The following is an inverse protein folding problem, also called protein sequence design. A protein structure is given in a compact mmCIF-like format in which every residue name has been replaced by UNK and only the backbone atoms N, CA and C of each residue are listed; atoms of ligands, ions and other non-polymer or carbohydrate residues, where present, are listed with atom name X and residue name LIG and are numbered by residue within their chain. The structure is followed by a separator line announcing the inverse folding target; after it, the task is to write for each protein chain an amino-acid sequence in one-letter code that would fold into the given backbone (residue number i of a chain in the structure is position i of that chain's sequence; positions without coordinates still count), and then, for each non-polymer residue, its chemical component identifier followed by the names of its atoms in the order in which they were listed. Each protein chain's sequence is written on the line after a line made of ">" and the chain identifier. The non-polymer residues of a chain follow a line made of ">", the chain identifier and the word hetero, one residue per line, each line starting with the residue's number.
data_IF_974385959042
#
_entry.id   IF_974385959042
#
_cell.length_a   1.000
_cell.length_b   1.000
_cell.length_c   1.000
_cell.angle_alpha   90.00
_cell.angle_beta   90.00
_cell.angle_gamma   90.00
#
_symmetry.space_group_name_H-M   'P 1'
#
loop_
_entity.id
_entity.type
_entity.pdbx_description
1 polymer ?
#
# COMPACT_ATOMS: atom_id res chain seq x y z
N UNK A 1 -32.98 14.70 17.27
CA UNK A 1 -33.15 15.67 16.48
C UNK A 1 -31.67 16.22 16.09
N UNK A 2 -31.68 16.04 15.05
CA UNK A 2 -30.15 15.79 14.10
C UNK A 2 -30.12 17.15 13.92
N UNK A 3 -29.00 17.94 14.57
CA UNK A 3 -28.85 19.44 15.13
C UNK A 3 -28.58 19.51 13.23
N UNK A 4 -29.24 21.22 13.00
CA UNK A 4 -29.09 21.54 11.57
C UNK A 4 -27.04 21.82 11.45
N UNK A 5 -26.33 21.69 12.50
CA UNK A 5 -25.19 21.62 12.40
C UNK A 5 -24.52 20.66 11.53
N UNK A 6 -25.31 19.47 12.07
CA UNK A 6 -25.09 18.00 11.28
C UNK A 6 -25.29 18.03 9.94
N UNK A 7 -26.82 18.66 9.56
CA UNK A 7 -26.68 18.92 7.89
C UNK A 7 -25.51 19.89 7.06
N UNK A 8 -25.22 20.66 7.61
CA UNK A 8 -24.50 21.68 7.73
C UNK A 8 -22.84 21.42 7.28
N UNK A 9 -23.02 20.11 8.30
CA UNK A 9 -21.59 19.81 8.24
C UNK A 9 -21.25 18.73 6.90
N UNK A 10 -22.63 17.46 6.96
CA UNK A 10 -22.93 16.85 5.61
C UNK A 10 -23.17 17.76 4.49
N UNK A 11 -23.24 18.75 4.31
CA UNK A 11 -23.33 19.07 2.96
C UNK A 11 -22.07 19.94 2.66
N UNK A 12 -21.13 20.64 3.49
CA UNK A 12 -19.41 20.96 3.50
C UNK A 12 -19.09 19.81 2.88
N UNK A 13 -19.14 18.24 3.50
CA UNK A 13 -18.18 17.12 3.06
C UNK A 13 -18.65 16.80 1.72
N UNK A 14 -20.07 17.17 0.97
CA UNK A 14 -20.77 16.79 -0.16
C UNK A 14 -19.85 17.61 -1.11
N UNK A 15 -19.58 19.19 -0.94
CA UNK A 15 -19.44 20.22 -1.84
C UNK A 15 -18.16 19.76 -1.59
N UNK A 16 -17.30 19.61 -1.16
CA UNK A 16 -15.52 18.83 -0.90
C UNK A 16 -15.51 17.92 -2.04
N UNK A 17 -16.51 16.53 -2.08
CA UNK A 17 -16.18 15.71 -2.52
C UNK A 17 -16.63 15.93 -4.03
N UNK A 18 -18.16 16.76 -4.06
CA UNK A 18 -18.50 16.92 -5.55
C UNK A 18 -18.12 17.55 -6.19
N UNK A 19 -16.93 18.63 -5.63
CA UNK A 19 -17.06 20.08 -6.50
C UNK A 19 -15.29 20.00 -6.70
N UNK A 20 -14.79 19.57 -7.98
CA UNK A 20 -13.01 19.25 -8.32
C UNK A 20 -11.92 20.94 -7.61
N UNK A 21 -12.99 22.11 -8.15
CA UNK A 21 -12.09 22.96 -7.87
C UNK A 21 -11.45 22.90 -6.22
N UNK A 22 -12.67 22.87 -5.42
CA UNK A 22 -12.99 22.65 -4.07
C UNK A 22 -12.32 21.58 -3.50
N UNK A 23 -12.09 20.66 -3.80
CA UNK A 23 -11.84 19.23 -3.66
C UNK A 23 -9.82 19.58 -3.73
N UNK A 24 -9.40 20.09 -5.15
CA UNK A 24 -8.08 20.30 -5.19
C UNK A 24 -7.72 21.01 -4.07
N UNK A 25 -8.22 22.44 -3.88
CA UNK A 25 -7.64 23.30 -2.51
C UNK A 25 -7.92 22.49 -1.30
N UNK A 26 -8.59 21.79 -1.15
CA UNK A 26 -9.35 21.73 0.53
C UNK A 26 -8.23 20.66 0.72
N UNK A 27 -7.88 19.03 -0.23
CA UNK A 27 -8.09 17.93 0.21
C UNK A 27 -6.08 18.36 0.28
N UNK A 28 -4.76 19.17 0.04
CA UNK A 28 -3.87 19.36 0.58
C UNK A 28 -3.73 19.93 1.81
N UNK A 29 -5.10 20.57 2.23
CA UNK A 29 -4.56 20.82 3.93
C UNK A 29 -5.43 19.55 4.96
N UNK A 30 -6.00 19.11 4.21
CA UNK A 30 -6.79 18.10 5.31
C UNK A 30 -6.07 16.04 5.51
N UNK A 31 -5.22 16.50 4.33
CA UNK A 31 -4.59 15.02 3.85
C UNK A 31 -3.97 14.49 5.00
N UNK A 32 -2.98 15.97 5.65
CA UNK A 32 -2.04 15.39 6.51
C UNK A 32 -2.59 14.62 8.17
N UNK A 33 -3.89 15.33 8.18
CA UNK A 33 -5.21 14.91 9.62
C UNK A 33 -5.17 13.25 8.93
N UNK A 34 -5.09 12.74 7.90
CA UNK A 34 -5.57 11.42 7.83
C UNK A 34 -4.17 10.48 8.01
N UNK A 35 -2.89 11.27 8.03
CA UNK A 35 -1.78 9.99 7.92
C UNK A 35 -1.71 9.04 8.73
N UNK A 36 -2.30 9.35 10.04
CA UNK A 36 -2.52 8.10 10.91
C UNK A 36 -3.35 6.90 10.80
N UNK A 37 -4.01 7.25 10.59
CA UNK A 37 -5.18 6.25 9.70
C UNK A 37 -4.57 5.45 7.98
N UNK A 38 -3.74 6.13 7.36
CA UNK A 38 -3.26 5.71 6.37
C UNK A 38 -1.94 5.11 7.18
N UNK A 39 -1.10 5.00 7.97
CA UNK A 39 -0.48 4.19 8.98
C UNK A 39 -0.64 2.85 9.01
N UNK A 40 -1.88 3.40 9.92
CA UNK A 40 -2.71 2.25 10.46
C UNK A 40 -2.90 0.72 9.19
N UNK A 41 -3.40 1.38 8.48
CA UNK A 41 -3.67 0.60 7.29
C UNK A 41 -2.56 0.23 6.42
N UNK A 42 -1.68 0.75 5.98
CA UNK A 42 -0.34 0.25 5.62
C UNK A 42 0.13 -0.74 6.24
N UNK A 43 0.80 -0.88 7.39
CA UNK A 43 0.78 -1.99 7.99
C UNK A 43 -0.17 -2.82 7.90
N UNK A 44 -1.42 -2.91 7.98
CA UNK A 44 -2.57 -4.00 7.78
C UNK A 44 -1.82 -4.96 6.50
N UNK A 45 -2.24 -3.67 5.71
CA UNK A 45 -1.93 -4.00 4.04
C UNK A 45 -0.26 -4.66 3.76
N UNK A 46 0.25 -4.35 4.18
CA UNK A 46 1.93 -4.82 4.09
C UNK A 46 2.07 -6.38 4.69
N UNK A 47 1.14 -6.68 6.11
CA UNK A 47 1.28 -8.10 6.46
C UNK A 47 0.19 -8.81 5.71
N UNK A 48 -0.81 -8.14 4.89
CA UNK A 48 -2.09 -9.30 3.92
C UNK A 48 -0.64 -9.53 2.58
N UNK A 49 -0.17 -8.25 2.31
CA UNK A 49 0.76 -8.89 0.92
C UNK A 49 1.40 -9.64 1.06
N UNK A 50 2.33 -9.99 3.10
CA UNK A 50 3.31 -10.56 3.10
C UNK A 50 2.87 -12.10 2.72
N UNK A 51 1.57 -12.56 3.77
CA UNK A 51 1.04 -13.87 3.80
C UNK A 51 0.30 -14.27 2.63
N UNK A 52 -0.03 -13.01 1.66
CA UNK A 52 -0.62 -13.28 0.25
C UNK A 52 0.42 -14.21 -0.85
N UNK A 53 2.02 -13.67 -0.70
CA UNK A 53 3.13 -13.95 -1.20
C UNK A 53 3.68 -15.20 -0.69
N UNK A 54 3.58 -15.06 0.48
CA UNK A 54 4.14 -16.84 1.35
C UNK A 54 3.05 -17.63 0.75
N UNK A 55 1.69 -17.62 0.81
CA UNK A 55 1.02 -18.17 0.53
C UNK A 55 1.01 -19.12 -0.94
N UNK A 56 1.42 -18.37 -2.01
CA UNK A 56 1.88 -18.42 -3.57
C UNK A 56 3.23 -18.84 -3.65
N UNK A 57 4.24 -18.15 -2.85
CA UNK A 57 5.40 -19.72 -2.47
C UNK A 57 5.36 -21.20 -2.28
N UNK A 58 4.40 -21.00 -1.43
CA UNK A 58 4.03 -22.56 -0.96
C UNK A 58 3.04 -23.19 -1.59
N UNK A 59 2.80 -22.33 -2.79
CA UNK A 59 2.20 -23.41 -4.13
C UNK A 59 3.10 -23.21 -5.42
N UNK A 60 4.64 -23.07 -4.48
CA UNK A 60 5.44 -23.35 -5.89
C UNK A 60 5.33 -22.20 -7.07
N UNK A 61 4.70 -20.80 -6.67
CA UNK A 61 4.69 -19.64 -7.75
C UNK A 61 5.67 -19.23 -7.13
N UNK A 62 6.93 -18.64 -8.20
CA UNK A 62 7.92 -17.60 -8.17
C UNK A 62 7.21 -16.34 -8.42
N UNK A 63 7.59 -15.68 -7.12
CA UNK A 63 7.64 -14.13 -6.44
C UNK A 63 8.45 -13.23 -7.51
N UNK A 64 8.00 -12.78 -8.20
CA UNK A 64 8.91 -11.97 -8.90
C UNK A 64 8.96 -10.58 -8.00
N UNK A 65 10.58 -9.84 -8.38
CA UNK A 65 11.49 -9.14 -7.50
C UNK A 65 11.40 -7.93 -8.03
N UNK A 66 11.12 -7.78 -9.35
CA UNK A 66 11.07 -6.90 -10.23
C UNK A 66 9.78 -5.44 -10.78
N UNK A 67 9.75 -5.20 -11.89
CA UNK A 67 8.41 -4.34 -11.74
C UNK A 67 7.20 -4.84 -12.08
N UNK A 68 7.45 -6.27 -12.41
CA UNK A 68 5.61 -7.13 -12.43
C UNK A 68 5.60 -7.45 -11.34
N UNK A 69 6.14 -7.05 -9.74
CA UNK A 69 6.01 -7.81 -8.28
C UNK A 69 4.40 -7.52 -8.44
N UNK A 70 3.50 -5.74 -8.51
CA UNK A 70 2.75 -5.07 -8.49
C UNK A 70 1.59 -6.18 -9.24
N UNK A 71 1.72 -6.32 -10.47
CA UNK A 71 0.59 -7.54 -11.64
C UNK A 71 0.90 -8.94 -10.56
N UNK A 72 1.47 -9.05 -10.14
CA UNK A 72 1.91 -10.14 -9.42
C UNK A 72 0.40 -10.16 -8.39
N UNK A 73 0.91 -9.08 -7.08
CA UNK A 73 0.06 -8.62 -6.03
C UNK A 73 -1.31 -8.66 -6.23
N UNK A 74 -1.66 -7.84 -7.50
CA UNK A 74 -2.93 -7.54 -8.20
C UNK A 74 -3.97 -9.06 -8.54
N UNK A 75 -2.51 -9.64 -9.47
CA UNK A 75 -3.42 -10.91 -9.92
C UNK A 75 -3.70 -11.94 -8.57
N UNK A 76 -3.08 -11.87 -7.78
CA UNK A 76 -3.00 -13.12 -6.48
C UNK A 76 -4.22 -12.56 -5.71
N UNK A 77 -4.25 -11.40 -5.22
CA UNK A 77 -5.33 -10.81 -4.41
C UNK A 77 -6.74 -10.64 -5.06
N UNK A 78 -6.92 -11.17 -6.51
CA UNK A 78 -7.99 -10.90 -7.32
C UNK A 78 -8.41 -9.24 -7.53
N UNK A 79 -7.59 -8.28 -7.39
CA UNK A 79 -8.05 -6.92 -7.12
C UNK A 79 -6.55 -5.87 -8.03
N UNK A 80 -7.36 -4.97 -8.80
CA UNK A 80 -6.55 -4.17 -9.63
C UNK A 80 -5.89 -3.53 -8.09
N UNK A 81 -6.43 -2.84 -7.11
CA UNK A 81 -5.10 -1.93 -6.48
C UNK A 81 -4.53 -2.58 -5.14
N UNK A 82 -4.34 -3.49 -4.94
CA UNK A 82 -4.32 -4.71 -4.11
C UNK A 82 -2.59 -4.51 -3.62
N UNK A 83 -1.73 -3.86 -4.81
CA UNK A 83 -0.51 -3.63 -4.68
C UNK A 83 -0.54 -2.06 -4.58
N UNK A 84 -1.05 -0.85 -4.53
CA UNK A 84 -0.84 0.45 -4.09
C UNK A 84 -1.19 0.47 -2.78
N UNK A 85 -0.17 1.03 -2.00
CA UNK A 85 -0.67 1.47 -0.30
C UNK A 85 -1.62 3.08 -0.54
N UNK A 86 -1.88 3.31 0.83
CA UNK A 86 -3.05 4.39 0.87
C UNK A 86 -2.61 6.05 0.38
N UNK A 87 -1.02 6.13 0.25
CA UNK A 87 -0.51 7.05 -0.47
C UNK A 87 -0.92 7.31 -1.69
N UNK A 88 -0.82 5.70 -2.66
CA UNK A 88 -1.12 5.74 -4.04
C UNK A 88 0.51 5.27 -4.66
N UNK A 89 1.12 5.11 -3.77
CA UNK A 89 2.25 4.24 -4.40
C UNK A 89 2.54 2.87 -3.95
N UNK A 90 2.87 2.23 -5.27
CA UNK A 90 3.40 0.82 -5.00
C UNK A 90 4.03 0.55 -4.18
N UNK A 91 3.45 -0.75 -3.58
CA UNK A 91 4.03 -1.87 -2.56
C UNK A 91 5.32 -2.26 -2.91
N UNK A 92 6.32 -2.55 -2.20
CA UNK A 92 7.92 -3.29 -2.88
C UNK A 92 8.44 -4.53 -2.16
N UNK A 93 8.71 -5.00 -2.59
CA UNK A 93 10.02 -6.64 -2.18
C UNK A 93 11.15 -6.19 -1.92
N UNK A 94 11.79 -6.72 -0.27
CA UNK A 94 12.80 -6.73 -0.07
C UNK A 94 13.35 -8.15 0.45
N UNK A 95 14.12 -8.41 -0.36
CA UNK A 95 14.73 -9.32 -0.54
C UNK A 95 16.29 -9.46 0.58
N UNK A 96 16.13 -10.31 1.22
CA UNK A 96 17.47 -10.17 1.86
C UNK A 96 17.99 -12.02 1.96
N UNK A 97 18.39 -12.61 1.20
CA UNK A 97 19.24 -13.93 1.20
C UNK A 97 18.16 -14.67 0.81
N UNK A 98 17.28 -15.68 1.47
CA UNK A 98 15.76 -16.20 1.58
C UNK A 98 14.91 -15.63 2.12
N UNK A 99 14.60 -14.84 2.78
CA UNK A 99 14.00 -13.61 3.66
C UNK A 99 13.80 -12.63 2.86
N UNK A 100 11.98 -12.41 3.14
CA UNK A 100 11.29 -11.74 2.37
C UNK A 100 10.11 -10.37 3.42
N UNK A 101 10.52 -8.95 3.20
CA UNK A 101 9.59 -7.86 3.76
C UNK A 101 8.95 -7.76 2.17
N UNK A 102 7.43 -6.90 2.97
CA UNK A 102 7.02 -5.90 2.25
C UNK A 102 6.81 -4.87 2.41
N UNK A 103 7.15 -3.61 1.88
CA UNK A 103 7.44 -2.45 2.09
C UNK A 103 6.52 -1.17 1.90
N UNK A 104 5.83 -0.44 2.55
CA UNK A 104 5.14 1.12 2.04
C UNK A 104 6.10 1.87 1.89
N UNK A 105 6.04 2.46 1.08
CA UNK A 105 7.16 4.30 1.23
C UNK A 105 6.37 5.33 1.94
N UNK A 106 5.69 4.88 2.41
CA UNK A 106 5.12 5.52 3.39
C UNK A 106 4.74 7.09 3.01
N UNK A 107 4.44 8.06 4.05
CA UNK A 107 4.11 9.52 3.66
C UNK A 107 4.37 10.08 2.42
N UNK A 108 6.14 10.08 2.59
CA UNK A 108 6.67 10.97 1.36
C UNK A 108 6.95 10.24 0.37
N UNK A 109 6.15 9.15 0.25
CA UNK A 109 6.43 8.31 -1.15
C UNK A 109 7.21 7.74 -1.85
N UNK A 110 8.53 7.41 -0.88
CA UNK A 110 9.91 7.22 -1.12
C UNK A 110 10.48 6.61 -0.12
N UNK A 111 10.40 5.31 -1.50
CA UNK A 111 11.09 3.94 -0.78
C UNK A 111 12.26 4.43 -0.20
N UNK A 112 13.23 3.51 0.79
CA UNK A 112 13.92 3.83 1.71
C UNK A 112 14.57 5.12 2.45
N UNK A 113 13.52 5.00 2.95
CA UNK A 113 13.13 6.11 4.09
C UNK A 113 12.88 5.87 5.41
N UNK A 114 12.63 6.79 6.46
CA UNK A 114 12.45 6.34 7.79
C UNK A 114 11.02 6.32 8.09
N UNK A 115 10.30 6.58 7.36
CA UNK A 115 8.79 6.92 7.43
C UNK A 115 8.00 5.64 6.55
N UNK A 116 8.57 4.56 6.26
CA UNK A 116 8.72 3.57 4.97
C UNK A 116 8.32 2.37 6.44
N UNK A 117 7.45 2.18 5.88
CA UNK A 117 6.06 0.52 6.93
C UNK A 117 6.44 -0.64 6.27
N UNK A 118 7.22 -1.44 7.21
CA UNK A 118 7.80 -2.58 6.69
C UNK A 118 6.84 -3.77 7.37
N UNK A 119 6.59 -4.91 6.94
CA UNK A 119 5.87 -6.25 7.29
C UNK A 119 6.95 -6.74 7.85
N UNK A 120 6.81 -7.81 8.94
CA UNK A 120 7.28 -8.92 9.60
C UNK A 120 8.25 -9.90 8.21
N UNK A 121 9.30 -10.16 8.62
CA UNK A 121 10.01 -10.92 7.85
C UNK A 121 10.34 -11.80 7.80
N UNK A 122 10.02 -12.81 6.38
CA UNK A 122 9.73 -14.36 6.11
C UNK A 122 10.28 -14.78 5.34
N UNK A 123 10.56 -16.17 5.82
CA UNK A 123 10.92 -16.83 4.41
C UNK A 123 10.46 -17.43 3.40
N UNK A 124 11.05 -17.26 2.20
CA UNK A 124 10.38 -17.42 0.90
C UNK A 124 10.98 -19.29 0.63
N UNK A 125 10.72 -20.08 0.14
CA UNK A 125 11.35 -21.64 -0.03
C UNK A 125 11.59 -21.50 -1.70
N UNK A 126 10.89 -20.99 -2.46
CA UNK A 126 11.32 -20.22 -3.89
C UNK A 126 11.94 -19.24 -3.94
N UNK A 127 13.35 -19.14 -4.16
CA UNK A 127 14.13 -17.53 -4.21
C UNK A 127 14.23 -17.26 -5.57
N UNK A 128 13.49 -16.17 -5.82
CA UNK A 128 14.18 -15.70 -7.55
C UNK A 128 15.11 -15.82 -7.59
N UNK A 129 15.95 -16.21 -8.61
CA UNK A 129 17.25 -16.10 -9.05
C UNK A 129 17.13 -14.58 -9.36
N UNK A 130 18.22 -13.64 -8.95
CA UNK A 130 18.42 -12.26 -9.50
C UNK A 130 19.12 -12.77 -10.89
N UNK A 131 18.56 -12.07 -11.72
CA UNK A 131 19.15 -12.24 -13.32
C UNK A 131 20.49 -11.89 -12.72
N UNK A 132 21.00 -13.43 -13.00
CA UNK A 132 22.80 -13.34 -13.61
C UNK A 132 22.90 -11.83 -14.25
N UNK A 133 23.30 -10.22 -14.31
CA UNK A 133 23.50 -9.79 -15.24
C UNK A 133 25.00 -10.54 -15.77
N UNK A 134 25.20 -10.60 -16.96
CA UNK A 134 26.38 -11.24 -17.82
C UNK A 134 26.92 -10.17 -18.21
#
# INVERSE_FOLDING_TARGET
>A
MISKLFWLLVLAVAVVVLVPPVREKVWPKVQPAFNPLYEWNARNEVNEIRDLVKRADALGRTVPADESFSTFVNNEAMQQDASTDPWGTPFYLILNGNTFQIGSAGKDRTPGTTDDILSNPELLTHVPERGRRF
#
